data_IF_351612545957
#
_entry.id   IF_351612545957
#
_cell.length_a   1.000
_cell.length_b   1.000
_cell.length_c   1.000
_cell.angle_alpha   90.00
_cell.angle_beta   90.00
_cell.angle_gamma   90.00
#
_symmetry.space_group_name_H-M   'P 1'
#
loop_
_entity.id
_entity.type
_entity.pdbx_description
1 polymer ?
#
# COMPACT_ATOMS: atom_id res chain seq x y z
N UNK A 1 9.94 5.83 -20.23
CA UNK A 1 9.43 6.65 -18.80
C UNK A 1 8.54 7.38 -19.73
N UNK A 2 7.12 6.96 -19.15
CA UNK A 2 5.98 7.63 -19.14
C UNK A 2 5.92 8.69 -18.52
N UNK A 3 5.58 9.79 -19.10
CA UNK A 3 5.28 11.30 -18.46
C UNK A 3 3.98 11.29 -17.45
N UNK A 4 3.80 12.30 -16.59
CA UNK A 4 2.99 12.68 -15.50
C UNK A 4 2.07 12.56 -16.14
N UNK A 5 1.76 13.47 -17.39
CA UNK A 5 0.30 13.70 -18.08
C UNK A 5 0.25 12.27 -18.60
N UNK A 6 0.63 11.37 -19.42
CA UNK A 6 0.33 10.18 -19.80
C UNK A 6 0.00 9.47 -18.73
N UNK A 7 0.23 9.41 -17.51
CA UNK A 7 0.24 8.05 -16.60
C UNK A 7 -0.86 9.20 -15.88
N UNK A 8 -1.52 10.41 -15.51
CA UNK A 8 -2.87 10.81 -15.33
C UNK A 8 -4.01 10.69 -16.57
N UNK A 9 -3.31 10.76 -17.70
CA UNK A 9 -4.48 10.70 -18.83
C UNK A 9 -4.74 8.94 -18.45
N UNK A 10 -3.56 7.91 -18.45
CA UNK A 10 -4.41 6.55 -18.31
C UNK A 10 -5.20 6.40 -17.00
N UNK A 11 -4.85 6.85 -15.83
CA UNK A 11 -5.46 6.30 -14.84
C UNK A 11 -6.93 6.96 -14.73
N UNK A 12 -6.95 8.47 -15.15
CA UNK A 12 -8.09 8.55 -15.68
C UNK A 12 -9.47 7.87 -16.60
N UNK A 13 -8.72 7.20 -17.54
CA UNK A 13 -9.52 6.05 -18.55
C UNK A 13 -9.60 5.23 -17.99
N UNK A 14 -8.55 4.38 -17.20
CA UNK A 14 -9.13 3.07 -16.06
C UNK A 14 -10.47 3.31 -14.98
N UNK A 15 -10.51 4.65 -14.84
CA UNK A 15 -11.60 4.70 -13.73
C UNK A 15 -13.12 5.04 -15.01
N UNK A 16 -12.75 5.30 -16.38
CA UNK A 16 -13.96 5.29 -17.21
C UNK A 16 -14.03 6.75 -17.18
N UNK A 17 -13.14 7.73 -16.63
CA UNK A 17 -13.54 9.29 -16.83
C UNK A 17 -13.50 10.39 -18.16
N UNK A 18 -14.60 10.98 -18.09
CA UNK A 18 -14.00 11.87 -18.86
C UNK A 18 -13.12 13.01 -18.42
N UNK A 19 -12.76 13.94 -19.05
CA UNK A 19 -11.72 15.22 -18.37
C UNK A 19 -12.66 16.18 -17.83
N UNK A 20 -14.12 16.31 -18.38
CA UNK A 20 -14.73 16.91 -17.13
C UNK A 20 -15.13 16.30 -16.41
N UNK A 21 -15.57 14.98 -16.22
CA UNK A 21 -15.80 14.15 -14.67
C UNK A 21 -14.85 14.28 -13.93
N UNK A 22 -13.70 14.55 -14.49
CA UNK A 22 -12.21 14.47 -13.42
C UNK A 22 -12.16 15.68 -13.13
N UNK A 23 -12.29 17.10 -13.34
CA UNK A 23 -12.38 18.31 -13.10
C UNK A 23 -13.26 18.52 -11.78
N UNK A 24 -14.85 17.81 -12.61
CA UNK A 24 -15.39 18.32 -11.35
C UNK A 24 -15.05 17.62 -10.29
N UNK A 25 -14.34 16.55 -9.85
CA UNK A 25 -13.97 15.55 -8.72
C UNK A 25 -12.79 16.36 -8.15
N UNK A 26 -11.99 16.93 -8.50
CA UNK A 26 -11.12 17.67 -8.14
C UNK A 26 -10.69 19.55 -7.70
N UNK A 27 -12.57 20.27 -8.32
CA UNK A 27 -12.62 21.12 -8.71
C UNK A 27 -12.22 22.12 -9.71
N UNK A 28 -11.55 21.64 -10.34
CA UNK A 28 -10.64 21.97 -11.68
C UNK A 28 -11.52 21.73 -13.08
N UNK A 29 -11.49 23.12 -13.70
CA UNK A 29 -11.81 23.08 -15.15
C UNK A 29 -11.28 22.11 -16.13
N UNK A 30 -12.37 21.44 -17.31
CA UNK A 30 -11.73 20.55 -18.14
C UNK A 30 -9.91 21.23 -18.54
N UNK A 31 -10.21 22.07 -19.23
CA UNK A 31 -8.84 22.61 -19.45
C UNK A 31 -7.63 22.58 -18.50
N UNK A 32 -7.59 22.36 -17.82
CA UNK A 32 -6.72 22.32 -16.24
C UNK A 32 -5.87 20.79 -16.73
N UNK A 33 -7.18 19.64 -17.04
CA UNK A 33 -6.90 18.60 -16.80
C UNK A 33 -6.43 17.85 -18.13
N UNK A 34 -6.80 18.92 -19.21
CA UNK A 34 -6.30 18.98 -20.76
C UNK A 34 -4.98 19.37 -20.49
N UNK A 35 -4.64 20.26 -19.51
CA UNK A 35 -3.00 21.11 -19.59
C UNK A 35 -2.08 19.41 -18.70
N UNK A 36 -2.87 19.65 -17.99
CA UNK A 36 -2.19 18.34 -17.12
C UNK A 36 -1.64 17.40 -18.14
N UNK A 37 -2.83 16.57 -18.49
CA UNK A 37 -2.53 15.51 -19.72
C UNK A 37 -1.72 15.89 -21.10
N UNK A 38 -1.67 16.99 -20.80
CA UNK A 38 -0.20 17.26 -22.38
C UNK A 38 0.96 17.39 -21.87
N UNK A 39 1.08 17.20 -20.81
CA UNK A 39 2.15 18.10 -20.38
C UNK A 39 2.51 19.29 -20.55
N UNK A 40 1.55 20.41 -20.39
CA UNK A 40 1.74 21.78 -20.99
C UNK A 40 1.15 22.75 -19.59
N UNK A 41 0.94 21.84 -18.43
CA UNK A 41 1.21 22.34 -16.83
C UNK A 41 1.60 21.10 -15.88
N UNK A 42 2.32 21.60 -15.12
CA UNK A 42 2.61 20.53 -13.86
C UNK A 42 1.28 21.00 -12.79
N UNK A 43 0.82 20.05 -11.60
CA UNK A 43 -0.28 20.50 -10.64
C UNK A 43 1.11 20.76 -9.83
N UNK A 44 0.27 21.73 -8.61
CA UNK A 44 0.64 21.97 -7.36
C UNK A 44 1.35 20.37 -6.44
N UNK A 45 1.72 20.44 -5.68
CA UNK A 45 2.02 19.20 -4.36
C UNK A 45 1.19 19.11 -3.85
N UNK A 46 -0.33 19.96 -3.21
CA UNK A 46 -1.32 19.22 -3.20
C UNK A 46 -2.26 18.81 -3.76
N UNK A 47 -2.34 19.28 -5.17
CA UNK A 47 -3.15 18.53 -6.30
C UNK A 47 -2.27 16.95 -6.91
N UNK A 48 -1.00 17.20 -6.40
CA UNK A 48 -0.47 16.02 -7.33
C UNK A 48 -1.05 14.63 -6.24
N UNK A 49 -0.83 15.37 -4.78
CA UNK A 49 -0.93 14.25 -3.57
C UNK A 49 -2.47 13.45 -3.28
N UNK A 50 -3.28 14.72 -3.80
CA UNK A 50 -4.39 14.53 -4.03
C UNK A 50 -4.85 13.48 -5.23
N UNK A 51 -4.65 13.76 -6.17
CA UNK A 51 -4.83 12.67 -7.30
C UNK A 51 -4.42 11.55 -7.56
N UNK A 52 -2.89 10.83 -6.18
CA UNK A 52 -1.91 9.86 -6.07
C UNK A 52 -3.42 9.10 -4.91
N UNK A 53 -4.07 9.70 -4.31
CA UNK A 53 -4.69 9.01 -2.96
C UNK A 53 -5.98 8.94 -3.99
N UNK A 54 -6.35 9.80 -4.75
CA UNK A 54 -7.99 8.82 -5.50
C UNK A 54 -7.59 7.92 -6.13
N UNK A 55 -6.29 8.09 -7.14
CA UNK A 55 -6.19 6.98 -8.02
C UNK A 55 -5.46 5.62 -7.27
N UNK A 56 -5.37 5.70 -5.60
CA UNK A 56 -4.53 4.31 -5.31
C UNK A 56 -3.12 4.69 -5.99
N UNK A 57 -2.50 5.48 -6.39
CA UNK A 57 -0.73 5.17 -6.44
C UNK A 57 -0.11 6.31 -5.87
N UNK A 58 1.06 5.81 -5.99
CA UNK A 58 1.95 6.70 -5.28
C UNK A 58 2.48 8.14 -6.07
N UNK A 59 2.96 8.89 -5.41
CA UNK A 59 3.53 10.15 -6.50
C UNK A 59 4.50 10.08 -7.09
N UNK A 60 5.45 8.91 -6.78
CA UNK A 60 6.72 8.53 -7.25
C UNK A 60 5.82 7.49 -9.06
N UNK A 61 4.99 7.44 -8.88
CA UNK A 61 4.53 6.67 -9.99
C UNK A 61 3.90 8.07 -10.86
N UNK A 62 3.19 8.82 -10.08
CA UNK A 62 2.15 9.47 -10.82
C UNK A 62 3.37 10.47 -11.55
N UNK A 63 4.63 10.46 -11.26
CA UNK A 63 6.02 11.82 -11.39
C UNK A 63 6.85 10.63 -12.54
N UNK A 64 6.23 9.19 -12.99
CA UNK A 64 7.19 8.77 -13.57
C UNK A 64 8.53 8.06 -13.00
N UNK A 65 8.78 8.28 -11.71
CA UNK A 65 10.04 7.38 -10.67
C UNK A 65 10.17 6.30 -10.57
N UNK A 66 8.96 5.59 -10.72
CA UNK A 66 8.81 4.03 -10.58
C UNK A 66 7.55 3.35 -11.24
N UNK A 67 7.45 2.33 -11.97
CA UNK A 67 6.50 1.85 -12.25
C UNK A 67 5.48 0.77 -11.75
N UNK A 68 6.24 0.94 -10.43
CA UNK A 68 4.84 0.22 -9.45
C UNK A 68 4.27 1.75 -8.72
N UNK A 69 2.55 1.16 -8.91
CA UNK A 69 1.72 2.15 -8.85
C UNK A 69 1.92 2.24 -7.11
N UNK A 70 2.13 0.94 -6.89
CA UNK A 70 2.24 1.44 -4.95
C UNK A 70 3.12 0.69 -3.92
N UNK A 71 3.52 0.80 -3.29
CA UNK A 71 4.26 0.37 -2.46
C UNK A 71 4.10 -1.68 -2.17
N UNK A 72 3.15 -1.56 -2.51
CA UNK A 72 2.75 -3.16 -2.10
C UNK A 72 3.50 -3.92 -4.10
N UNK A 73 2.53 -3.30 -4.90
CA UNK A 73 3.27 -3.34 -6.20
C UNK A 73 4.47 -3.94 -6.24
N UNK A 74 5.76 -2.61 -5.89
CA UNK A 74 6.78 -2.91 -5.21
C UNK A 74 6.94 -3.93 -4.61
N UNK A 75 6.28 -4.38 -3.23
CA UNK A 75 6.71 -5.56 -2.50
C UNK A 75 6.27 -6.96 -3.26
N UNK A 76 5.62 -6.93 -3.97
CA UNK A 76 5.25 -8.26 -4.81
C UNK A 76 5.44 -8.52 -5.66
N UNK A 77 6.63 -7.98 -6.67
CA UNK A 77 7.11 -7.69 -7.48
C UNK A 77 8.57 -7.96 -7.17
N UNK A 78 9.07 -7.67 -5.86
CA UNK A 78 10.78 -7.99 -5.40
C UNK A 78 10.57 -9.29 -4.35
N UNK A 79 9.60 -9.74 -3.85
CA UNK A 79 9.15 -11.03 -3.12
C UNK A 79 9.88 -11.85 -4.31
N UNK A 80 11.31 -12.25 -4.37
CA UNK A 80 11.60 -13.53 -4.64
C UNK A 80 10.68 -14.82 -3.84
N UNK A 81 9.14 -15.12 -4.37
CA UNK A 81 8.26 -16.17 -3.73
C UNK A 81 8.81 -17.37 -3.78
N UNK A 82 10.07 -17.77 -4.45
CA UNK A 82 10.74 -18.86 -4.69
C UNK A 82 11.99 -19.28 -3.60
N UNK A 83 12.82 -17.68 -2.95
CA UNK A 83 13.24 -17.27 -1.70
C UNK A 83 12.79 -17.61 -0.35
N UNK A 84 11.49 -16.54 -0.82
CA UNK A 84 11.15 -17.00 0.75
C UNK A 84 10.03 -18.51 1.01
N UNK A 85 9.66 -19.37 -0.26
CA UNK A 85 9.44 -20.40 -0.08
C UNK A 85 10.49 -21.76 0.22
N UNK A 86 11.93 -20.96 -0.34
CA UNK A 86 12.74 -22.09 0.62
C UNK A 86 13.17 -21.83 1.63
N UNK A 87 12.47 -20.08 2.59
CA UNK A 87 13.75 -19.90 3.55
C UNK A 87 11.96 -20.38 4.44
N UNK A 88 10.53 -20.79 4.46
CA UNK A 88 9.64 -21.10 4.70
C UNK A 88 9.59 -22.81 4.59
N UNK A 89 10.60 -23.23 3.93
CA UNK A 89 10.67 -25.00 4.10
C UNK A 89 11.96 -24.85 4.65
N UNK A 90 12.77 -24.02 4.95
CA UNK A 90 13.41 -24.22 6.43
C UNK A 90 13.09 -24.16 7.44
N UNK A 91 11.78 -23.32 8.08
CA UNK A 91 11.02 -23.31 8.74
C UNK A 91 10.06 -24.80 8.95
N UNK A 92 9.85 -25.48 7.81
CA UNK A 92 8.69 -26.24 7.81
C UNK A 92 9.28 -27.36 8.76
N UNK A 93 9.97 -27.46 9.43
CA UNK A 93 10.12 -28.63 10.83
C UNK A 93 8.79 -28.38 11.52
N UNK A 94 8.11 -27.45 11.88
CA UNK A 94 6.94 -27.41 12.46
C UNK A 94 5.99 -26.60 11.63
N UNK A 95 5.36 -27.59 10.87
CA UNK A 95 4.48 -27.01 9.88
C UNK A 95 2.63 -26.50 10.23
N UNK A 96 2.38 -27.40 11.64
CA UNK A 96 1.23 -26.72 12.23
C UNK A 96 1.03 -25.45 12.24
N UNK A 97 2.24 -24.61 12.50
CA UNK A 97 1.89 -23.05 13.00
C UNK A 97 1.45 -21.90 11.99
N UNK A 98 2.15 -22.13 10.73
CA UNK A 98 1.94 -21.40 9.78
C UNK A 98 1.24 -21.18 8.96
N UNK A 99 0.28 -22.47 8.99
CA UNK A 99 -0.93 -22.58 8.08
C UNK A 99 -1.88 -22.21 8.92
N UNK A 100 -2.15 -22.20 10.36
CA UNK A 100 -2.73 -21.72 11.54
C UNK A 100 -2.66 -20.04 10.89
N UNK A 101 -1.05 -19.39 11.15
CA UNK A 101 -1.39 -17.63 10.94
C UNK A 101 -1.75 -17.24 9.51
N UNK A 102 -1.27 -18.11 8.34
CA UNK A 102 -1.84 -17.80 7.05
C UNK A 102 -3.21 -17.52 6.83
N UNK A 103 -4.26 -18.88 7.72
CA UNK A 103 -5.28 -18.93 7.67
C UNK A 103 -6.14 -17.80 8.67
N UNK A 104 -5.20 -17.64 9.56
CA UNK A 104 -5.27 -16.36 10.70
C UNK A 104 -5.62 -15.15 9.52
N UNK A 105 -4.82 -15.03 9.09
CA UNK A 105 -4.92 -13.43 7.92
C UNK A 105 -5.39 -13.29 7.19
N UNK A 106 -6.06 -14.56 6.31
CA UNK A 106 -7.13 -14.82 5.45
C UNK A 106 -8.21 -14.28 5.75
N UNK A 107 -8.52 -14.18 7.09
CA UNK A 107 -9.75 -14.69 7.32
C UNK A 107 -10.00 -13.30 8.62
N UNK A 108 -8.97 -11.77 8.13
CA UNK A 108 -9.14 -10.49 8.58
C UNK A 108 -10.46 -9.71 8.30
N UNK A 109 -11.48 -9.24 8.90
CA UNK A 109 -12.14 -8.71 9.01
C UNK A 109 -12.01 -7.41 8.08
N UNK A 110 -12.16 -6.49 7.42
CA UNK A 110 -11.90 -5.29 6.98
C UNK A 110 -10.83 -3.99 7.86
N UNK A 111 -11.86 -4.27 8.77
CA UNK A 111 -11.38 -2.95 9.92
C UNK A 111 -9.91 -3.72 10.64
N UNK A 112 -9.90 -4.98 10.64
CA UNK A 112 -8.32 -5.26 11.30
C UNK A 112 -7.74 -5.16 9.84
N UNK A 113 -7.78 -5.50 9.09
CA UNK A 113 -6.79 -5.10 7.86
C UNK A 113 -6.52 -3.91 8.02
N UNK A 114 -7.24 -2.90 7.74
CA UNK A 114 -7.41 -1.31 8.21
C UNK A 114 -6.24 -0.97 9.59
N UNK A 115 -6.60 -1.78 10.86
CA UNK A 115 -5.83 -1.37 11.43
C UNK A 115 -4.48 -1.65 11.30
N UNK A 116 -4.31 -2.89 10.61
CA UNK A 116 -2.70 -3.45 10.46
C UNK A 116 -1.90 -2.48 9.49
N UNK A 117 -3.01 -1.69 8.82
CA UNK A 117 -2.06 -0.68 7.46
C UNK A 117 -1.80 -0.10 8.16
N UNK A 118 -2.74 0.93 9.35
CA UNK A 118 -2.84 1.96 10.19
C UNK A 118 -1.43 2.05 10.65
N UNK A 119 -1.18 1.07 11.54
CA UNK A 119 0.18 0.64 12.42
C UNK A 119 1.13 0.42 11.53
N UNK A 120 1.46 -0.50 10.82
CA UNK A 120 2.38 -0.25 9.51
C UNK A 120 2.87 0.55 8.96
N UNK A 121 1.93 1.64 8.63
CA UNK A 121 2.30 2.94 8.35
C UNK A 121 3.10 3.62 9.24
N UNK A 122 1.94 3.64 10.43
CA UNK A 122 2.94 4.87 11.34
C UNK A 122 4.61 4.00 11.75
N UNK A 123 4.81 2.95 11.79
CA UNK A 123 6.20 2.24 11.52
C UNK A 123 6.76 2.83 10.56
N UNK A 124 6.82 2.69 9.41
CA UNK A 124 7.39 2.95 8.16
C UNK A 124 7.63 4.30 8.71
N UNK A 125 6.44 5.69 8.82
CA UNK A 125 7.09 6.60 8.52
C UNK A 125 7.68 7.21 10.02
N UNK A 126 7.93 6.06 10.95
CA UNK A 126 8.79 6.55 12.53
C UNK A 126 10.00 5.44 12.05
N UNK A 127 10.41 5.12 11.22
CA UNK A 127 11.59 4.10 11.06
C UNK A 127 12.85 4.58 11.34
N UNK A 128 13.09 5.85 11.01
CA UNK A 128 14.57 6.35 11.51
C UNK A 128 14.54 6.78 12.97
N UNK A 129 13.87 6.87 14.04
CA UNK A 129 13.20 6.68 15.20
C UNK A 129 13.46 6.00 16.70
N UNK A 130 13.11 4.51 15.86
CA UNK A 130 13.24 2.88 15.96
C UNK A 130 14.44 2.13 16.03
N UNK A 131 15.04 2.18 17.34
CA UNK A 131 16.09 1.41 17.69
C UNK A 131 15.63 0.37 18.11
N UNK A 132 17.16 -0.98 17.72
CA UNK A 132 16.36 -2.50 18.63
C UNK A 132 15.93 -2.69 19.24
N UNK A 133 15.96 -1.99 20.43
CA UNK A 133 15.06 -2.22 21.79
C UNK A 133 13.64 -1.64 21.37
N UNK A 134 13.29 -1.02 20.74
CA UNK A 134 11.58 -0.57 20.06
C UNK A 134 11.16 -1.62 19.48
N UNK A 135 12.39 -1.98 18.31
CA UNK A 135 11.87 -2.98 17.73
C UNK A 135 11.45 -4.50 18.55
N UNK A 136 12.23 -5.11 19.60
CA UNK A 136 12.00 -5.90 20.52
C UNK A 136 10.31 -5.71 21.78
N UNK A 137 10.72 -4.80 21.66
CA UNK A 137 9.52 -4.29 22.37
C UNK A 137 7.96 -3.88 21.40
N UNK A 138 7.89 -3.40 20.75
CA UNK A 138 6.57 -3.48 19.72
C UNK A 138 6.57 -5.49 19.12
N UNK A 139 7.50 -5.81 18.59
CA UNK A 139 7.31 -7.89 18.88
C UNK A 139 6.90 -8.28 19.71
N UNK A 140 7.29 -8.41 21.17
CA UNK A 140 7.03 -9.00 22.02
C UNK A 140 5.17 -8.70 22.44
N UNK A 141 4.94 -7.00 22.18
CA UNK A 141 3.44 -6.47 22.07
C UNK A 141 2.46 -7.16 21.05
N UNK A 142 2.86 -7.27 20.31
CA UNK A 142 2.26 -7.87 18.90
C UNK A 142 1.80 -9.18 19.54
N UNK A 143 3.36 -10.56 19.70
CA UNK A 143 2.62 -11.64 19.94
C UNK A 143 2.03 -11.47 21.21
N UNK A 144 1.89 -10.67 22.39
CA UNK A 144 0.84 -10.68 23.15
C UNK A 144 -0.44 -10.77 23.02
N UNK A 145 -0.71 -9.71 21.73
CA UNK A 145 -1.83 -9.32 21.30
C UNK A 145 -2.36 -10.87 20.53
N UNK A 146 -1.67 -11.10 19.49
CA UNK A 146 -1.75 -12.34 19.18
C UNK A 146 -2.52 -13.68 19.61
N UNK A 147 -1.19 -13.75 20.92
CA UNK A 147 -1.91 -14.40 21.85
C UNK A 147 -3.22 -14.67 22.58
N UNK A 148 -4.10 -12.75 23.10
CA UNK A 148 -4.42 -12.80 23.19
C UNK A 148 -6.04 -12.74 22.34
N UNK A 149 -5.96 -12.85 21.22
CA UNK A 149 -7.10 -13.12 20.35
C UNK A 149 -7.01 -14.32 19.67
N UNK A 150 -5.92 -14.86 19.95
CA UNK A 150 -5.70 -16.53 19.93
C UNK A 150 -6.76 -17.39 21.34
N UNK A 151 -6.22 -16.97 22.14
CA UNK A 151 -7.20 -17.16 23.55
C UNK A 151 -8.87 -17.04 23.52
N UNK A 152 -9.31 -15.84 22.86
CA UNK A 152 -10.49 -15.41 22.92
C UNK A 152 -11.18 -16.14 21.62
N UNK A 153 -10.72 -16.60 20.43
CA UNK A 153 -11.22 -17.75 19.31
C UNK A 153 -11.72 -18.96 19.85
N UNK A 154 -10.82 -19.55 20.97
CA UNK A 154 -10.94 -21.15 21.47
C UNK A 154 -12.05 -21.11 22.44
N UNK A 155 -12.69 -19.76 22.98
CA UNK A 155 -13.24 -19.43 23.89
C UNK A 155 -15.09 -19.28 23.68
N UNK A 156 -14.73 -19.25 22.30
CA UNK A 156 -16.25 -18.84 21.86
C UNK A 156 -16.55 -20.10 20.45
#
# INVERSE_FOLDING_TARGET
>A
METFGERFKQLRKEKGLTQDKLGEIFFLNKSSISKYENNNNVPEIEALQAFADYFGVSVDYLLGRTDYKNIWDEFDANIDNNKLRKEIEKIESNADSVDLIVAGLRNLNQESRDLINNFVTMLSKNQKYLDDRDYELLKTSINNLLETITIKNKLT
#
